data_IF_952855450155
#
_entry.id   IF_952855450155
#
_cell.length_a   1.000
_cell.length_b   1.000
_cell.length_c   1.000
_cell.angle_alpha   90.00
_cell.angle_beta   90.00
_cell.angle_gamma   90.00
#
_symmetry.space_group_name_H-M   'P 1'
#
loop_
_entity.id
_entity.type
_entity.pdbx_description
1 polymer ?
#
# COMPACT_ATOMS: atom_id res chain seq x y z
N UNK A 1 3.73 18.02 -2.92
CA UNK A 1 3.12 16.15 -4.37
C UNK A 1 3.03 17.25 -5.22
N UNK A 2 2.70 16.63 -6.51
CA UNK A 2 2.77 16.79 -7.82
C UNK A 2 1.00 17.19 -7.75
N UNK A 3 0.19 18.13 -8.62
CA UNK A 3 -0.33 18.47 -8.40
C UNK A 3 -1.46 17.85 -9.61
N UNK A 4 -2.22 16.67 -8.89
CA UNK A 4 -2.80 16.12 -9.36
C UNK A 4 -4.41 16.51 -9.47
N UNK A 5 -4.86 16.41 -11.20
CA UNK A 5 -6.05 17.49 -11.12
C UNK A 5 -7.18 16.48 -11.03
N UNK A 6 -8.60 16.90 -10.27
CA UNK A 6 -9.80 15.86 -9.96
C UNK A 6 -10.41 15.76 -11.86
N UNK A 7 -9.96 16.27 -12.94
CA UNK A 7 -10.21 15.93 -14.15
C UNK A 7 -9.43 14.82 -14.57
N UNK A 8 -7.67 14.70 -14.20
CA UNK A 8 -6.87 13.21 -14.49
C UNK A 8 -7.56 12.24 -13.55
N UNK A 9 -8.31 12.65 -12.49
CA UNK A 9 -8.71 11.14 -11.71
C UNK A 9 -9.72 11.01 -11.70
N UNK A 10 -10.56 11.58 -12.56
CA UNK A 10 -11.59 11.20 -13.33
C UNK A 10 -11.94 10.26 -14.30
N UNK A 11 -10.63 10.93 -15.47
CA UNK A 11 -10.31 10.31 -16.55
C UNK A 11 -9.68 8.84 -16.44
N UNK A 12 -9.23 8.78 -15.36
CA UNK A 12 -8.27 7.49 -14.87
C UNK A 12 -9.27 6.56 -15.07
N UNK A 13 -10.29 7.00 -13.93
CA UNK A 13 -11.56 5.90 -13.30
C UNK A 13 -12.24 5.63 -14.48
N UNK A 14 -12.59 6.38 -15.34
CA UNK A 14 -13.47 6.02 -16.47
C UNK A 14 -12.86 5.09 -17.50
N UNK A 15 -11.28 4.83 -17.41
CA UNK A 15 -10.87 4.10 -18.28
C UNK A 15 -10.42 2.85 -17.87
N UNK A 16 -10.90 2.59 -16.26
CA UNK A 16 -11.01 1.43 -15.41
C UNK A 16 -9.43 1.49 -14.90
N UNK A 17 -8.96 2.67 -14.42
CA UNK A 17 -7.35 2.80 -13.77
C UNK A 17 -7.95 4.01 -12.38
N UNK A 18 -6.64 3.77 -11.72
CA UNK A 18 -7.02 4.77 -10.33
C UNK A 18 -5.75 5.08 -9.90
N UNK A 19 -5.36 5.96 -9.84
CA UNK A 19 -4.33 6.83 -8.97
C UNK A 19 -4.42 6.21 -7.49
N UNK A 20 -3.31 5.95 -6.79
CA UNK A 20 -2.94 5.59 -5.28
C UNK A 20 -1.71 6.17 -5.26
N UNK A 21 -1.46 6.66 -3.90
CA UNK A 21 -0.04 6.91 -3.04
C UNK A 21 0.41 5.85 -3.18
N UNK A 22 1.70 5.27 -3.24
CA UNK A 22 2.02 4.28 -3.24
C UNK A 22 3.96 4.39 -2.30
N UNK A 23 3.83 4.19 -1.17
CA UNK A 23 5.24 3.67 -0.88
C UNK A 23 5.82 2.40 -1.17
N UNK A 24 7.31 2.12 -2.37
CA UNK A 24 7.64 1.76 -2.84
C UNK A 24 9.41 0.74 -1.87
N UNK A 25 9.37 0.05 -2.36
CA UNK A 25 11.13 -0.91 -1.30
C UNK A 25 11.44 -1.17 -2.35
N UNK A 26 12.46 -1.51 -3.14
CA UNK A 26 12.91 -2.69 -4.22
C UNK A 26 14.76 -2.80 -3.60
N UNK A 27 14.88 -3.95 -3.66
CA UNK A 27 16.07 -4.66 -3.23
C UNK A 27 16.25 -5.30 -4.79
N UNK A 28 17.38 -5.01 -5.24
CA UNK A 28 18.62 -5.37 -6.13
C UNK A 28 19.89 -5.28 -5.87
N UNK A 29 20.47 -6.56 -5.33
CA UNK A 29 21.43 -6.88 -4.76
C UNK A 29 21.31 -6.89 -3.34
N UNK A 30 22.79 -6.14 -3.26
CA UNK A 30 22.63 -5.14 -1.73
C UNK A 30 22.45 -3.59 -2.28
N UNK A 31 21.67 -3.34 -2.79
CA UNK A 31 20.88 -2.23 -3.21
C UNK A 31 19.36 -1.98 -2.64
N UNK A 32 19.25 -1.16 -1.74
CA UNK A 32 17.85 -0.75 -1.24
C UNK A 32 17.19 0.45 -2.26
N UNK A 33 16.45 0.53 -2.77
CA UNK A 33 15.67 1.80 -3.69
C UNK A 33 14.19 1.92 -2.69
N UNK A 34 14.12 3.07 -2.03
CA UNK A 34 12.60 3.25 -1.71
C UNK A 34 12.28 4.17 -2.45
N UNK A 35 10.77 5.01 -2.63
CA UNK A 35 10.72 5.81 -3.09
C UNK A 35 8.67 6.11 -2.99
N UNK A 36 8.07 7.51 -2.75
CA UNK A 36 7.06 7.25 -2.50
C UNK A 36 6.41 7.89 -3.88
N UNK A 37 5.13 7.99 -4.32
CA UNK A 37 4.41 8.52 -5.68
C UNK A 37 3.34 7.68 -5.80
N UNK A 38 2.95 9.28 -6.58
CA UNK A 38 1.24 8.73 -7.31
C UNK A 38 1.54 7.74 -8.39
N UNK A 39 0.78 6.28 -8.48
CA UNK A 39 1.11 5.50 -9.41
C UNK A 39 -0.32 5.34 -9.66
N UNK A 40 -0.64 5.03 -11.08
CA UNK A 40 -1.74 4.51 -12.07
C UNK A 40 -1.37 3.18 -12.12
N UNK A 41 -3.25 2.88 -11.64
CA UNK A 41 -3.04 1.20 -11.57
C UNK A 41 -4.17 0.94 -12.35
N UNK A 42 -4.18 -0.10 -13.03
CA UNK A 42 -5.37 -0.73 -13.45
C UNK A 42 -6.19 -1.70 -12.72
N UNK A 43 -7.41 -2.31 -13.11
CA UNK A 43 -8.09 -3.38 -12.32
C UNK A 43 -7.14 -4.79 -11.99
N UNK A 44 -5.69 -5.17 -12.89
CA UNK A 44 -5.12 -6.31 -12.48
C UNK A 44 -3.72 -5.95 -11.44
N UNK A 45 -3.75 -4.84 -11.14
CA UNK A 45 -3.00 -4.52 -10.37
C UNK A 45 -3.96 -4.60 -8.72
N UNK A 46 -3.64 -5.58 -7.92
CA UNK A 46 -4.35 -5.91 -6.37
C UNK A 46 -4.63 -4.63 -5.55
N UNK A 47 -3.71 -3.38 -5.99
CA UNK A 47 -3.63 -2.13 -5.24
C UNK A 47 -5.06 -1.60 -5.75
N UNK A 48 -5.56 -1.50 -6.58
CA UNK A 48 -6.86 -1.11 -7.45
C UNK A 48 -7.90 -0.83 -6.73
N UNK A 49 -8.31 -2.36 -6.01
CA UNK A 49 -9.64 -2.64 -5.08
C UNK A 49 -9.01 -2.16 -4.16
N UNK A 50 -8.21 -1.88 -3.41
CA UNK A 50 -7.65 -1.04 -2.37
C UNK A 50 -8.44 0.30 -2.35
N UNK A 51 -9.40 0.75 -0.89
CA UNK A 51 -9.97 1.94 -1.44
C UNK A 51 -10.70 1.99 0.53
N UNK A 52 -11.04 3.45 0.18
CA UNK A 52 -11.46 4.03 1.66
C UNK A 52 -9.78 4.82 2.19
N UNK A 53 -10.46 3.91 3.78
CA UNK A 53 -9.79 4.05 4.63
C UNK A 53 -8.69 2.79 4.75
N UNK A 54 -9.06 2.03 3.97
CA UNK A 54 -8.04 0.58 4.11
C UNK A 54 -6.62 0.25 3.68
N UNK A 55 -5.84 0.18 3.82
CA UNK A 55 -4.61 -0.05 3.53
C UNK A 55 -4.26 -1.23 2.91
N UNK A 56 -3.06 -0.98 2.09
CA UNK A 56 -2.60 -2.30 1.91
C UNK A 56 -1.13 -2.60 1.96
N UNK A 57 -0.49 -3.73 1.82
CA UNK A 57 0.98 -4.02 1.77
C UNK A 57 1.51 -5.03 0.91
N UNK A 58 1.51 -5.07 -0.46
CA UNK A 58 2.20 -6.00 -1.55
C UNK A 58 3.68 -6.33 -1.42
N UNK A 59 3.25 -7.75 -1.03
CA UNK A 59 4.76 -8.12 -1.79
C UNK A 59 4.88 -8.92 -2.58
N UNK A 60 6.28 -8.68 -3.52
CA UNK A 60 6.01 -9.47 -4.57
C UNK A 60 7.94 -10.26 -4.28
N UNK A 61 8.07 -11.94 -3.89
CA UNK A 61 9.30 -12.65 -3.83
C UNK A 61 9.19 -13.56 -4.73
N UNK A 62 10.47 -14.18 -4.82
CA UNK A 62 10.66 -15.14 -5.42
C UNK A 62 10.48 -16.35 -5.41
N UNK A 63 9.79 -16.93 -4.44
CA UNK A 63 9.50 -18.32 -3.80
C UNK A 63 8.23 -18.00 -3.89
N UNK A 64 7.35 -17.38 -4.04
CA UNK A 64 5.72 -17.53 -2.82
C UNK A 64 5.18 -16.67 -3.76
N UNK A 65 5.39 -15.64 -5.08
CA UNK A 65 5.25 -15.03 -5.77
C UNK A 65 4.33 -13.44 -4.90
N UNK A 66 3.64 -12.39 -5.71
CA UNK A 66 2.91 -12.19 -5.02
C UNK A 66 1.72 -12.27 -3.77
N UNK A 67 2.47 -11.80 -2.60
CA UNK A 67 1.16 -11.69 -1.45
C UNK A 67 1.02 -10.29 -0.90
N UNK A 68 -0.51 -10.39 -0.83
CA UNK A 68 -1.21 -8.95 -0.83
C UNK A 68 -1.79 -9.14 0.87
N UNK A 69 -1.48 -8.36 1.56
CA UNK A 69 -1.67 -7.91 3.07
C UNK A 69 -3.17 -6.86 3.16
N UNK A 70 -3.96 -6.84 3.02
CA UNK A 70 -5.43 -5.49 2.92
C UNK A 70 -5.42 -6.04 4.58
N UNK A 71 -5.77 -4.41 5.19
CA UNK A 71 -6.74 -4.22 6.34
C UNK A 71 -6.56 -2.79 6.83
N UNK A 72 -6.72 -2.74 7.91
CA UNK A 72 -6.77 -0.93 8.91
C UNK A 72 -7.71 -0.04 8.37
N UNK A 73 -8.83 -0.05 9.47
CA UNK A 73 -8.83 0.95 9.36
C UNK A 73 -8.02 2.19 10.98
N UNK A 74 -7.26 3.67 10.07
CA UNK A 74 -7.01 4.15 11.53
C UNK A 74 -7.80 4.47 12.68
N UNK A 75 -7.11 4.18 14.00
CA UNK A 75 -7.87 4.34 15.25
C UNK A 75 -7.39 3.67 16.24
N UNK A 76 -7.49 4.36 17.52
CA UNK A 76 -6.90 4.36 18.41
C UNK A 76 -6.92 2.83 19.64
N UNK A 77 -7.60 2.51 19.28
CA UNK A 77 -7.79 0.85 19.59
C UNK A 77 -7.11 -0.14 18.90
N UNK A 78 -6.82 0.14 17.33
CA UNK A 78 -6.09 -0.87 17.34
C UNK A 78 -4.55 -0.14 16.89
N UNK A 79 -4.62 0.62 17.61
CA UNK A 79 -3.05 1.02 17.77
C UNK A 79 -2.52 1.19 19.10
N UNK A 80 -3.56 0.87 19.95
CA UNK A 80 -2.97 0.24 21.54
C UNK A 80 -3.19 -0.91 21.60
N UNK A 81 -3.47 -2.06 20.95
CA UNK A 81 -3.61 -3.46 20.68
C UNK A 81 -2.14 -3.85 19.64
N UNK A 82 -1.69 -3.19 18.71
CA UNK A 82 -0.26 -3.13 18.18
C UNK A 82 0.79 -2.95 19.44
N UNK A 83 0.10 -1.71 19.92
CA UNK A 83 1.48 -2.06 21.05
C UNK A 83 1.57 -2.58 22.76
N UNK A 84 0.69 -3.22 22.56
CA UNK A 84 0.59 -3.79 23.86
C UNK A 84 0.96 -5.06 22.95
N UNK A 85 0.71 -5.71 21.94
CA UNK A 85 1.08 -7.06 21.33
C UNK A 85 3.14 -6.41 21.40
N UNK A 86 3.58 -5.95 21.08
CA UNK A 86 4.72 -5.55 20.60
C UNK A 86 5.58 -5.81 22.29
N UNK A 87 5.14 -5.13 23.35
CA UNK A 87 5.30 -5.06 24.60
C UNK A 87 5.15 -7.03 25.01
N UNK A 88 4.16 -7.59 24.68
CA UNK A 88 4.24 -8.75 25.31
C UNK A 88 5.10 -9.73 24.70
N UNK A 89 5.26 -9.44 23.41
CA UNK A 89 6.46 -10.35 22.35
C UNK A 89 7.88 -9.65 23.09
N UNK A 90 8.25 -8.88 23.61
CA UNK A 90 9.18 -8.51 24.08
C UNK A 90 10.05 -8.74 25.30
N UNK A 91 8.92 -9.27 26.37
CA UNK A 91 8.93 -9.85 27.23
C UNK A 91 8.90 -11.27 27.41
N UNK A 92 8.58 -11.96 26.61
CA UNK A 92 8.63 -13.21 26.10
C UNK A 92 9.34 -13.62 25.58
#
# INVERSE_FOLDING_TARGET
MENLDAEEVIAAKNNNMRYKLVGSCIRNDDKIKAEVGLKLVNEDDTLYSINGKNKGVKYKTDTIGELVIIGGESGPIRASASILRDIINMLS
#
